data_IF_136531217442
#
_entry.id   IF_136531217442
#
_cell.length_a   1.000
_cell.length_b   1.000
_cell.length_c   1.000
_cell.angle_alpha   90.00
_cell.angle_beta   90.00
_cell.angle_gamma   90.00
#
_symmetry.space_group_name_H-M   'P 1'
#
loop_
_entity.id
_entity.type
_entity.pdbx_description
1 polymer ?
#
# COMPACT_ATOMS: atom_id res chain seq x y z
N UNK A 1 -22.09 -15.81 -5.45
CA UNK A 1 -22.14 -14.80 -4.65
C UNK A 1 -20.34 -14.54 -4.38
N UNK A 2 -19.59 -13.50 -5.07
CA UNK A 2 -20.32 -12.49 -5.44
C UNK A 2 -19.34 -11.24 -5.35
N UNK A 3 -18.34 -11.17 -5.60
CA UNK A 3 -16.99 -10.46 -5.54
C UNK A 3 -17.27 -8.84 -4.95
N UNK A 4 -18.66 -8.41 -4.66
CA UNK A 4 -19.13 -7.23 -4.30
C UNK A 4 -18.02 -6.61 -3.52
N UNK A 5 -17.20 -7.24 -2.48
CA UNK A 5 -16.03 -6.65 -1.95
C UNK A 5 -15.18 -5.58 -2.46
N UNK A 6 -15.12 -6.38 -3.74
CA UNK A 6 -13.88 -5.48 -4.56
C UNK A 6 -14.36 -3.85 -5.03
N UNK A 7 -15.50 -3.85 -5.05
CA UNK A 7 -16.32 -2.57 -5.74
C UNK A 7 -16.11 -1.70 -4.59
N UNK A 8 -15.66 -2.07 -3.28
CA UNK A 8 -15.87 -1.10 -2.45
C UNK A 8 -14.52 -1.27 -1.30
N UNK A 9 -13.52 -1.44 -2.03
CA UNK A 9 -12.17 -1.55 -1.35
C UNK A 9 -11.66 -0.39 -1.17
N UNK A 10 -12.04 0.12 0.34
CA UNK A 10 -11.53 0.75 0.65
C UNK A 10 -10.22 2.06 0.62
N UNK A 11 -10.12 3.21 0.34
CA UNK A 11 -8.45 3.88 0.52
C UNK A 11 -7.89 2.88 2.50
N UNK A 12 -8.69 2.22 3.05
CA UNK A 12 -8.31 1.39 3.97
C UNK A 12 -6.96 0.19 3.35
N UNK A 13 -7.80 -0.34 2.43
CA UNK A 13 -6.62 -1.60 1.83
C UNK A 13 -5.46 -0.87 1.29
N UNK A 14 -5.50 -0.17 0.48
CA UNK A 14 -4.10 0.15 0.31
C UNK A 14 -3.11 1.18 1.05
N UNK A 15 -3.84 1.56 2.17
CA UNK A 15 -2.85 1.58 3.38
C UNK A 15 -2.36 0.60 4.09
N UNK A 16 -3.33 0.14 4.29
CA UNK A 16 -2.86 -1.96 4.64
C UNK A 16 -2.13 -2.37 3.78
N UNK A 17 -1.95 -2.28 2.72
CA UNK A 17 -0.95 -2.97 1.83
C UNK A 17 0.62 -2.25 1.73
N UNK A 18 0.07 -0.78 1.94
CA UNK A 18 1.29 0.08 2.15
C UNK A 18 2.31 -0.03 3.47
N UNK A 19 1.77 -0.75 4.73
CA UNK A 19 1.82 -0.78 6.02
C UNK A 19 3.27 -2.06 5.86
N UNK A 20 2.09 -2.80 5.00
CA UNK A 20 2.64 -4.45 4.99
C UNK A 20 4.01 -4.17 4.05
N UNK A 21 3.96 -3.43 3.07
CA UNK A 21 5.07 -3.31 2.34
C UNK A 21 6.35 -2.74 3.23
N UNK A 22 5.96 -1.50 3.96
CA UNK A 22 7.03 -1.03 4.41
C UNK A 22 7.27 -1.59 5.70
N UNK A 23 6.55 -3.19 6.54
CA UNK A 23 7.28 -4.04 7.44
C UNK A 23 8.24 -5.40 6.68
N UNK A 24 7.58 -4.99 5.66
CA UNK A 24 8.70 -6.50 4.60
C UNK A 24 9.68 -5.49 3.99
N UNK A 25 9.76 -4.12 3.83
CA UNK A 25 10.67 -3.28 3.34
C UNK A 25 11.74 -3.04 4.72
N UNK A 26 11.46 -3.34 5.48
CA UNK A 26 12.03 -3.24 6.99
C UNK A 26 12.82 -4.87 7.15
N UNK A 27 12.44 -5.86 7.27
CA UNK A 27 12.83 -6.70 7.23
C UNK A 27 13.63 -7.21 6.40
N UNK A 28 13.73 -7.02 5.32
CA UNK A 28 14.65 -7.44 3.48
C UNK A 28 15.79 -6.48 4.00
N UNK A 29 15.34 -6.00 4.74
CA UNK A 29 16.60 -3.84 4.43
C UNK A 29 18.17 -4.85 5.27
N UNK A 30 18.46 -5.83 6.04
CA UNK A 30 19.44 -6.57 6.08
C UNK A 30 20.21 -7.55 5.45
N UNK A 31 18.92 -8.05 4.55
CA UNK A 31 19.66 -8.90 3.43
C UNK A 31 20.29 -8.10 1.74
N UNK A 32 18.96 -6.82 1.66
CA UNK A 32 19.15 -6.49 0.49
C UNK A 32 18.65 -4.86 -0.02
N UNK A 33 19.82 -4.30 0.19
CA UNK A 33 19.39 -2.87 0.45
C UNK A 33 18.92 -2.38 -0.91
N UNK A 34 18.83 -2.91 -1.88
CA UNK A 34 18.22 -2.71 -3.45
C UNK A 34 17.14 -2.87 -3.23
N UNK A 35 16.76 -4.20 -2.76
CA UNK A 35 15.00 -4.81 -2.55
C UNK A 35 14.45 -3.89 -1.51
N UNK A 36 15.37 -3.38 -0.48
CA UNK A 36 14.34 -2.43 0.80
C UNK A 36 14.09 -1.05 0.02
N UNK A 37 14.79 -0.59 -0.73
CA UNK A 37 14.38 0.89 -1.58
C UNK A 37 13.42 0.68 -2.39
N UNK A 38 13.41 -0.25 -3.26
CA UNK A 38 12.17 -0.86 -4.22
C UNK A 38 10.78 -0.89 -3.32
N UNK A 39 11.28 -2.02 -2.12
CA UNK A 39 9.63 -1.98 -1.65
C UNK A 39 9.26 -0.68 -0.56
N UNK A 40 10.43 0.53 -0.41
CA UNK A 40 10.10 1.50 0.61
C UNK A 40 9.53 2.53 -0.72
N UNK A 41 9.86 2.81 -2.26
CA UNK A 41 9.61 3.74 -2.87
C UNK A 41 7.63 2.87 -3.25
N UNK A 42 7.75 1.70 -3.39
CA UNK A 42 6.51 1.04 -3.70
C UNK A 42 5.20 1.09 -2.99
N UNK A 43 5.86 1.63 -1.30
CA UNK A 43 5.08 1.57 -0.28
C UNK A 43 4.43 2.91 -0.38
N UNK A 44 5.44 3.36 -0.50
CA UNK A 44 5.09 4.97 -0.54
C UNK A 44 4.38 5.58 -1.27
N UNK A 45 4.76 5.26 -2.50
CA UNK A 45 3.02 5.14 -4.31
C UNK A 45 1.84 4.40 -3.39
N UNK A 46 2.14 3.18 -2.97
CA UNK A 46 0.88 3.04 -2.61
C UNK A 46 0.18 3.72 -1.33
N UNK A 47 0.74 4.06 -0.67
CA UNK A 47 0.28 5.29 0.45
C UNK A 47 -0.69 6.54 -0.11
N UNK A 48 0.18 7.30 -0.94
CA UNK A 48 -0.52 8.54 -1.30
C UNK A 48 -1.37 7.90 -2.05
N UNK A 49 -1.59 6.67 -3.02
CA UNK A 49 -2.81 6.38 -4.07
C UNK A 49 -3.81 5.94 -3.22
N UNK A 50 -3.31 5.36 -2.24
CA UNK A 50 -4.33 4.98 -0.94
C UNK A 50 -5.12 6.42 -0.75
N UNK A 51 -4.44 7.50 0.19
CA UNK A 51 -4.78 9.08 0.30
C UNK A 51 -5.61 9.52 -0.95
N UNK A 52 -4.64 9.54 -1.66
CA UNK A 52 -5.56 10.36 -3.36
C UNK A 52 -7.01 9.61 -3.44
N UNK A 53 -7.07 7.97 -3.53
CA UNK A 53 -8.22 7.54 -3.54
C UNK A 53 -9.03 7.90 -2.47
N UNK A 54 -9.27 8.22 -1.36
CA UNK A 54 -10.06 8.78 -0.27
C UNK A 54 -10.24 9.67 -0.42
N UNK A 55 -9.62 10.84 -0.73
CA UNK A 55 -10.39 12.01 -1.64
C UNK A 55 -10.76 12.14 -2.30
N UNK A 56 -11.00 11.46 -3.27
CA UNK A 56 -11.76 11.56 -4.28
C UNK A 56 -13.21 11.33 -3.89
N UNK A 57 -12.90 9.81 -3.13
CA UNK A 57 -14.63 9.36 -2.89
C UNK A 57 -15.20 10.52 -2.07
N UNK A 58 -14.96 11.65 -1.86
CA UNK A 58 -15.73 12.54 -0.71
C UNK A 58 -16.32 13.82 -1.68
N UNK A 59 -16.29 13.59 -2.83
CA UNK A 59 -17.26 14.29 -3.97
C UNK A 59 -18.02 13.77 -4.80
#
# INVERSE_FOLDING_TARGET
>A
MGFESLKNISAIAFYFASVICFVLANVLKDSNLSVYYALLVIGIVLFFLGVFKRMRTNR
#
